data_IF_833320336252
#
_entry.id   IF_833320336252
#
_cell.length_a   1.000
_cell.length_b   1.000
_cell.length_c   1.000
_cell.angle_alpha   90.00
_cell.angle_beta   90.00
_cell.angle_gamma   90.00
#
_symmetry.space_group_name_H-M   'P 1'
#
loop_
_entity.id
_entity.type
_entity.pdbx_description
1 polymer ?
#
# COMPACT_ATOMS: atom_id res chain seq x y z
N UNK A 1 -10.44 18.64 -4.58
CA UNK A 1 -9.52 17.89 -4.34
C UNK A 1 -11.12 16.67 -3.89
N UNK A 2 -10.71 15.76 -4.57
CA UNK A 2 -12.08 14.36 -4.42
C UNK A 2 -11.67 13.67 -3.33
N UNK A 3 -11.00 13.59 -2.10
CA UNK A 3 -10.42 13.61 -0.95
C UNK A 3 -10.79 11.98 -0.93
N UNK A 4 -11.76 12.06 -0.90
CA UNK A 4 -12.56 9.93 -0.89
C UNK A 4 -11.78 9.49 -1.29
N UNK A 5 -11.99 9.25 -2.66
CA UNK A 5 -11.46 8.39 -3.79
C UNK A 5 -9.88 8.54 -3.56
N UNK A 6 -8.86 9.49 -4.10
CA UNK A 6 -8.01 9.76 -3.77
C UNK A 6 -7.27 9.13 -2.57
N UNK A 7 -7.64 9.48 -1.07
CA UNK A 7 -7.20 8.72 0.02
C UNK A 7 -7.64 7.23 0.46
N UNK A 8 -8.64 6.79 -0.36
CA UNK A 8 -8.96 5.17 -0.61
C UNK A 8 -7.53 4.72 -1.38
N UNK A 9 -7.45 5.02 -2.89
CA UNK A 9 -6.42 4.62 -3.37
C UNK A 9 -5.39 4.74 -2.92
N UNK A 10 -4.81 5.45 -1.92
CA UNK A 10 -3.54 5.82 -1.51
C UNK A 10 -3.66 5.08 -0.12
N UNK A 11 -4.48 4.59 0.31
CA UNK A 11 -4.27 3.65 1.38
C UNK A 11 -4.03 2.20 0.83
N UNK A 12 -4.65 2.24 -0.29
CA UNK A 12 -4.75 0.72 -0.77
C UNK A 12 -3.01 0.28 -1.54
N UNK A 13 -3.04 1.55 -2.10
CA UNK A 13 -1.43 1.33 -2.89
C UNK A 13 0.00 1.12 -1.21
N UNK A 14 -0.58 1.73 -0.48
CA UNK A 14 0.10 1.50 0.88
C UNK A 14 0.23 -0.17 1.37
N UNK A 15 -1.09 -0.67 1.30
CA UNK A 15 -1.15 -1.60 1.53
C UNK A 15 -0.40 -2.41 0.73
N UNK A 16 -0.04 -2.36 -0.37
CA UNK A 16 0.87 -3.72 -1.73
C UNK A 16 1.96 -3.19 -0.86
N UNK A 17 2.65 -1.89 -1.25
CA UNK A 17 3.73 -1.51 -0.80
C UNK A 17 4.38 -2.47 0.42
N UNK A 18 3.42 -2.55 1.46
CA UNK A 18 3.93 -3.01 3.17
C UNK A 18 4.12 -4.35 2.89
N UNK A 19 3.13 -4.91 2.13
CA UNK A 19 3.08 -6.29 2.04
C UNK A 19 4.18 -7.09 0.92
N UNK A 20 4.70 -6.13 0.17
CA UNK A 20 5.93 -6.68 -0.83
C UNK A 20 6.77 -6.18 0.19
N UNK A 21 7.11 -5.67 0.86
CA UNK A 21 8.39 -5.27 1.74
C UNK A 21 8.41 -5.92 2.76
N UNK A 22 7.54 -6.78 3.46
CA UNK A 22 7.08 -7.89 4.08
C UNK A 22 7.68 -9.18 3.35
N UNK A 23 7.16 -9.04 2.26
CA UNK A 23 7.10 -10.18 1.76
C UNK A 23 9.08 -10.72 0.97
N UNK A 24 9.84 -9.41 1.14
CA UNK A 24 11.31 -9.71 0.50
C UNK A 24 12.16 -9.78 1.68
N UNK A 25 11.45 -9.25 2.42
CA UNK A 25 12.08 -9.90 4.79
C UNK A 25 11.73 -11.15 4.35
N UNK A 26 10.56 -11.94 4.47
CA UNK A 26 10.56 -13.03 4.71
C UNK A 26 11.42 -13.83 3.85
N UNK A 27 11.32 -13.57 2.65
CA UNK A 27 12.21 -14.46 2.01
C UNK A 27 13.66 -14.34 1.92
N UNK A 28 14.02 -13.18 2.93
CA UNK A 28 15.62 -13.27 3.13
C UNK A 28 16.14 -13.84 3.96
#
# INVERSE_FOLDING_TARGET
RLGGVALDLSFFVLMIIVYILISIVSRL
#
